data_IF_027773777699
#
_entry.id   IF_027773777699
#
_cell.length_a   1.000
_cell.length_b   1.000
_cell.length_c   1.000
_cell.angle_alpha   90.00
_cell.angle_beta   90.00
_cell.angle_gamma   90.00
#
_symmetry.space_group_name_H-M   'P 1'
#
loop_
_entity.id
_entity.type
_entity.pdbx_description
1 polymer ?
#
# COMPACT_ATOMS: atom_id res chain seq x y z
N UNK A 1 1.12 1.47 16.41
CA UNK A 1 2.11 1.77 15.69
C UNK A 1 2.43 2.87 16.30
N UNK A 2 3.67 3.50 16.14
CA UNK A 2 4.94 4.29 16.65
C UNK A 2 5.03 5.67 15.62
N UNK A 3 5.15 6.80 15.66
CA UNK A 3 5.53 7.83 14.84
C UNK A 3 6.87 7.91 15.17
N UNK A 4 7.48 7.67 13.60
CA UNK A 4 8.90 7.40 13.77
C UNK A 4 10.01 8.89 13.15
N UNK A 5 8.53 8.90 11.95
CA UNK A 5 9.66 10.40 11.28
C UNK A 5 8.30 10.75 10.19
N UNK A 6 8.48 12.42 10.25
CA UNK A 6 7.69 12.73 8.91
C UNK A 6 8.74 13.17 7.95
N UNK A 7 8.67 12.13 7.14
CA UNK A 7 9.48 11.89 5.56
C UNK A 7 9.56 13.33 5.14
N UNK A 8 7.99 13.94 4.39
CA UNK A 8 8.38 15.00 3.47
C UNK A 8 6.60 15.54 4.00
N UNK A 9 6.72 16.93 3.78
CA UNK A 9 5.56 17.57 3.89
C UNK A 9 5.15 18.87 2.85
N UNK A 10 4.56 18.79 1.76
CA UNK A 10 4.89 19.58 0.43
C UNK A 10 3.39 20.17 0.33
N UNK A 11 3.17 21.32 -0.55
CA UNK A 11 1.94 22.30 -0.88
C UNK A 11 2.22 22.09 -1.85
N UNK A 12 1.28 22.10 -3.00
CA UNK A 12 1.28 22.30 -4.61
C UNK A 12 0.28 22.40 -5.43
N UNK A 13 -0.13 23.41 -6.07
CA UNK A 13 -1.41 23.70 -6.51
C UNK A 13 -2.65 23.63 -6.11
N UNK A 14 -2.95 23.63 -4.71
CA UNK A 14 -3.81 23.76 -3.98
C UNK A 14 -3.74 22.62 -3.95
N UNK A 15 -3.08 21.90 -3.82
CA UNK A 15 -2.95 20.20 -3.33
C UNK A 15 -2.00 19.67 -2.22
N UNK A 16 -2.18 19.54 -1.00
CA UNK A 16 -0.69 18.66 0.19
C UNK A 16 -1.04 17.09 0.25
N UNK A 17 0.45 16.82 0.48
CA UNK A 17 0.94 15.89 1.20
C UNK A 17 1.54 16.25 2.30
N UNK A 18 1.57 14.48 2.90
CA UNK A 18 2.26 14.46 3.96
C UNK A 18 3.09 12.94 4.13
N UNK A 19 3.47 13.02 3.93
CA UNK A 19 4.61 11.03 4.09
C UNK A 19 5.16 11.05 4.85
N UNK A 20 5.06 9.78 5.76
CA UNK A 20 4.91 9.62 7.53
C UNK A 20 5.43 8.24 7.72
N UNK A 21 6.78 7.64 7.86
CA UNK A 21 6.98 6.35 8.51
C UNK A 21 6.46 6.28 9.75
N UNK A 22 6.17 4.84 10.07
CA UNK A 22 6.06 4.23 11.45
C UNK A 22 6.45 2.79 11.65
N UNK A 23 6.56 2.72 12.84
CA UNK A 23 7.25 1.10 13.20
C UNK A 23 6.43 0.70 14.43
N UNK A 24 6.53 -0.86 14.35
CA UNK A 24 6.44 -1.32 15.46
C UNK A 24 7.03 -2.78 15.93
N UNK A 25 6.74 -3.11 17.13
CA UNK A 25 7.77 -4.76 17.18
C UNK A 25 7.30 -5.88 16.38
N UNK A 26 6.05 -5.80 15.24
CA UNK A 26 5.54 -6.77 14.54
C UNK A 26 6.32 -6.52 13.40
N UNK A 27 6.67 -5.07 12.71
CA UNK A 27 6.74 -4.85 11.86
C UNK A 27 8.30 -4.42 11.05
N UNK A 28 8.80 -3.98 10.46
CA UNK A 28 9.96 -3.25 10.17
C UNK A 28 10.01 -1.96 10.00
N UNK A 29 8.91 -1.82 9.06
CA UNK A 29 8.24 -0.49 8.93
C UNK A 29 6.75 -0.44 7.92
N UNK A 30 6.14 0.87 8.28
CA UNK A 30 4.67 1.05 7.87
C UNK A 30 4.96 3.00 7.28
N UNK A 31 4.82 2.78 6.14
CA UNK A 31 5.01 4.16 5.08
C UNK A 31 3.24 4.23 4.78
N UNK A 32 3.43 5.48 5.04
CA UNK A 32 1.78 6.39 4.56
C UNK A 32 1.97 7.42 4.07
N UNK A 33 1.25 7.92 3.01
CA UNK A 33 1.19 9.27 2.10
C UNK A 33 -0.39 9.69 2.27
N UNK A 34 -0.83 10.45 2.77
CA UNK A 34 -1.76 11.57 2.57
C UNK A 34 -1.49 12.54 1.92
N UNK A 35 -2.52 12.44 0.68
CA UNK A 35 -2.76 13.90 -0.65
C UNK A 35 -4.18 14.12 -0.76
N UNK A 36 -3.90 15.57 0.06
CA UNK A 36 -5.69 16.21 -0.21
C UNK A 36 -5.53 17.48 -0.84
N UNK A 37 -6.50 17.73 -1.34
CA UNK A 37 -6.69 18.93 -2.35
C UNK A 37 -8.71 19.03 -2.06
N UNK A 38 -9.44 20.37 -2.58
CA UNK A 38 -10.56 20.61 -2.55
C UNK A 38 -11.56 19.43 -3.35
N UNK A 39 -11.07 18.67 -4.06
CA UNK A 39 -11.39 17.96 -5.04
C UNK A 39 -10.96 16.08 -5.06
N UNK A 40 -10.26 16.06 -4.22
CA UNK A 40 -9.54 14.41 -4.06
C UNK A 40 -9.27 14.50 -2.57
N UNK A 41 -9.27 13.33 -2.15
CA UNK A 41 -8.13 12.70 -1.02
C UNK A 41 -7.55 11.28 -1.41
N UNK A 42 -6.69 11.07 -0.93
CA UNK A 42 -5.74 9.77 -1.37
C UNK A 42 -4.86 9.31 -0.18
N UNK A 43 -5.53 7.91 0.72
CA UNK A 43 -4.74 7.59 1.49
C UNK A 43 -3.68 6.30 1.04
N UNK A 44 -2.62 6.07 0.98
CA UNK A 44 -1.64 5.23 0.54
C UNK A 44 -0.77 4.69 1.68
N UNK A 45 -1.15 3.35 2.38
CA UNK A 45 -0.25 2.45 3.41
C UNK A 45 0.84 1.51 2.56
N UNK A 46 1.73 1.57 3.01
CA UNK A 46 2.56 -0.08 2.56
C UNK A 46 3.24 -0.41 4.15
N UNK A 47 2.76 -2.02 4.94
CA UNK A 47 2.98 -2.38 6.14
C UNK A 47 4.54 -3.17 5.25
N UNK A 48 5.58 -3.25 6.00
CA UNK A 48 6.70 -4.44 5.37
C UNK A 48 6.80 -5.23 6.89
N UNK A 49 6.97 -6.74 6.71
CA UNK A 49 7.38 -7.53 7.21
C UNK A 49 8.78 -7.24 7.92
N UNK A 50 8.94 -8.13 9.21
CA UNK A 50 10.35 -7.69 9.76
C UNK A 50 11.02 -8.73 8.20
N UNK A 51 12.42 -7.88 8.69
CA UNK A 51 13.79 -9.06 8.14
C UNK A 51 13.82 -10.29 8.52
N UNK A 52 14.42 -10.75 7.34
CA UNK A 52 14.20 -12.21 7.24
C UNK A 52 12.64 -12.97 7.25
N UNK A 53 11.29 -12.46 7.65
CA UNK A 53 10.34 -12.72 7.29
C UNK A 53 9.89 -13.04 5.44
N UNK A 54 9.19 -14.28 6.16
CA UNK A 54 8.60 -14.97 4.57
C UNK A 54 7.06 -14.14 3.74
N UNK A 55 6.28 -13.41 4.99
CA UNK A 55 5.33 -12.76 4.57
C UNK A 55 5.63 -12.13 3.56
N UNK A 56 4.21 -11.86 3.28
CA UNK A 56 3.61 -10.33 2.22
C UNK A 56 4.05 -9.16 3.02
N UNK A 57 4.16 -8.20 2.03
CA UNK A 57 3.66 -6.91 2.60
C UNK A 57 2.37 -6.50 2.27
N UNK A 58 1.69 -5.82 3.19
CA UNK A 58 0.35 -5.40 3.25
C UNK A 58 -0.11 -4.17 2.56
N UNK A 59 -0.38 -3.58 1.51
CA UNK A 59 -0.86 -2.78 0.52
C UNK A 59 -2.20 -2.58 1.05
N UNK A 60 -2.58 -0.80 1.48
CA UNK A 60 -3.88 0.11 1.20
C UNK A 60 -3.92 1.16 0.34
N UNK A 61 -4.60 1.18 -0.71
CA UNK A 61 -5.12 2.77 -1.59
C UNK A 61 -6.29 2.60 -0.91
N UNK A 62 -6.94 4.05 -0.06
CA UNK A 62 -7.68 4.99 -0.82
C UNK A 62 -8.35 6.40 -1.19
N UNK A 63 -8.53 6.29 -2.03
CA UNK A 63 -8.86 6.99 -3.33
C UNK A 63 -10.50 7.86 -3.32
N UNK A 64 -10.49 9.13 -2.52
CA UNK A 64 -11.66 9.36 -2.54
C UNK A 64 -11.34 10.76 -3.36
N UNK A 65 -12.74 10.42 -4.67
CA UNK A 65 -12.80 11.75 -5.62
C UNK A 65 -14.37 12.69 -5.25
N UNK A 66 -14.04 13.71 -4.66
CA UNK A 66 -15.22 13.94 -4.20
C UNK A 66 -16.43 14.59 -5.19
N UNK A 67 -17.63 14.42 -4.91
CA UNK A 67 -19.05 14.12 -5.68
C UNK A 67 -18.79 13.05 -6.72
N UNK A 68 -17.70 12.35 -6.78
CA UNK A 68 -18.27 11.36 -7.95
C UNK A 68 -17.91 9.76 -7.33
N UNK A 69 -16.73 9.30 -6.76
CA UNK A 69 -16.41 8.15 -6.73
C UNK A 69 -15.54 8.03 -5.36
N UNK A 70 -15.32 7.25 -4.69
CA UNK A 70 -14.39 6.26 -3.76
C UNK A 70 -13.96 4.84 -4.45
N UNK A 71 -13.07 4.88 -4.50
CA UNK A 71 -12.10 3.37 -4.62
C UNK A 71 -11.09 3.39 -3.47
N UNK A 72 -11.28 1.66 -2.87
CA UNK A 72 -10.56 1.04 -2.11
C UNK A 72 -10.10 -0.26 -2.64
N UNK A 73 -8.68 -0.34 -2.18
CA UNK A 73 -7.51 -1.22 -2.74
C UNK A 73 -6.51 -1.54 -1.35
N UNK A 74 -7.18 -3.31 -0.85
CA UNK A 74 -6.05 -3.69 -0.11
C UNK A 74 -5.44 -4.96 -0.69
N UNK A 75 -4.43 -5.38 -0.34
CA UNK A 75 -4.25 -7.02 -0.59
C UNK A 75 -2.80 -7.24 -0.09
N UNK A 76 -2.54 -8.27 -0.01
CA UNK A 76 -1.02 -8.89 0.05
C UNK A 76 -0.60 -8.78 -0.36
N UNK A 77 0.32 -8.04 -0.62
CA UNK A 77 1.93 -8.30 -1.52
C UNK A 77 2.83 -9.17 -1.13
N UNK A 78 2.90 -9.64 -2.13
CA UNK A 78 4.09 -11.29 -2.06
C UNK A 78 5.82 -10.55 -2.69
N UNK A 79 6.68 -10.60 -2.29
CA UNK A 79 7.78 -10.07 -3.24
C UNK A 79 7.92 -11.63 -3.99
N UNK A 80 7.51 -12.09 -4.39
CA UNK A 80 8.16 -13.27 -5.66
C UNK A 80 6.58 -13.13 -6.38
N UNK A 81 7.34 -12.11 -7.51
CA UNK A 81 6.14 -12.15 -8.97
C UNK A 81 5.53 -13.47 -9.20
N UNK A 82 6.02 -14.45 -9.14
CA UNK A 82 5.57 -15.79 -10.07
C UNK A 82 4.85 -16.46 -8.84
N UNK A 83 4.26 -15.28 -7.75
CA UNK A 83 4.03 -16.56 -6.20
C UNK A 83 2.70 -16.45 -6.66
N UNK A 84 1.48 -17.12 -7.14
CA UNK A 84 -0.07 -16.80 -6.83
C UNK A 84 -0.45 -17.26 -5.16
N UNK A 85 -0.86 -16.72 -4.26
CA UNK A 85 -1.09 -17.32 -3.41
C UNK A 85 -2.16 -16.73 -2.67
N UNK A 86 -3.38 -17.19 -1.71
CA UNK A 86 -4.16 -16.77 -1.20
C UNK A 86 -3.93 -17.02 0.53
N UNK A 87 -4.90 -16.26 1.17
CA UNK A 87 -4.98 -16.49 2.62
C UNK A 87 -6.85 -17.17 2.79
N UNK A 88 -6.56 -18.30 3.55
CA UNK A 88 -7.94 -18.97 3.83
C UNK A 88 -8.50 -17.95 4.43
N UNK A 89 -9.97 -17.99 4.43
CA UNK A 89 -10.65 -17.44 5.05
C UNK A 89 -11.15 -15.82 4.81
N UNK A 90 -10.35 -15.20 3.46
CA UNK A 90 -10.53 -14.14 2.64
C UNK A 90 -11.30 -14.43 1.35
N UNK A 91 -12.33 -13.49 0.65
CA UNK A 91 -12.62 -13.45 0.11
C UNK A 91 -11.72 -13.55 -1.36
N UNK A 92 -12.00 -14.35 -2.64
CA UNK A 92 -10.86 -14.15 -3.64
C UNK A 92 -11.72 -12.94 -4.57
N UNK A 93 -10.74 -12.94 -5.13
CA UNK A 93 -10.81 -11.86 -6.29
C UNK A 93 -11.85 -12.74 -7.45
N UNK A 94 -12.96 -11.38 -7.74
CA UNK A 94 -13.59 -12.05 -9.01
C UNK A 94 -12.94 -11.90 -10.22
N UNK A 95 -12.16 -11.02 -10.62
CA UNK A 95 -11.72 -10.86 -12.06
C UNK A 95 -10.08 -10.18 -11.32
N UNK A 96 -9.92 -9.77 -12.84
CA UNK A 96 -8.25 -8.84 -12.48
C UNK A 96 -8.98 -7.66 -12.81
N UNK A 97 -8.01 -6.28 -12.28
CA UNK A 97 -8.31 -5.11 -12.63
C UNK A 97 -6.75 -3.87 -13.21
N UNK A 98 -6.99 -3.42 -13.96
CA UNK A 98 -6.25 -2.32 -14.91
C UNK A 98 -4.54 -2.51 -14.46
N UNK A 99 -4.38 -2.24 -12.80
CA UNK A 99 -3.13 -2.18 -12.16
C UNK A 99 -3.05 -3.22 -11.12
N UNK A 100 -3.94 -4.08 -11.08
CA UNK A 100 -4.15 -5.23 -9.79
C UNK A 100 -4.44 -6.75 -10.57
N UNK A 101 -3.10 -6.79 -10.78
CA UNK A 101 -3.41 -8.39 -11.59
C UNK A 101 -3.23 -9.27 -10.45
N UNK A 102 -3.65 -10.58 -10.14
CA UNK A 102 -3.60 -11.28 -9.38
C UNK A 102 -2.31 -12.19 -9.94
N UNK A 103 -0.76 -12.28 -8.97
CA UNK A 103 0.17 -13.41 -9.75
C UNK A 103 0.98 -12.18 -10.20
N UNK A 104 0.76 -11.19 -9.58
CA UNK A 104 2.12 -10.13 -10.41
C UNK A 104 2.44 -9.58 -8.67
N UNK A 105 3.12 -10.16 -8.01
CA UNK A 105 2.93 -9.86 -6.62
C UNK A 105 1.72 -9.62 -5.90
N UNK A 106 0.44 -9.30 -6.37
CA UNK A 106 -0.60 -9.45 -5.62
C UNK A 106 -1.24 -11.02 -5.53
N UNK A 107 -2.03 -10.77 -4.40
CA UNK A 107 -2.59 -11.86 -3.63
C UNK A 107 -4.05 -12.39 -4.48
N UNK A 108 -4.57 -13.51 -4.78
CA UNK A 108 -5.74 -14.08 -4.91
C UNK A 108 -6.87 -12.69 -4.47
N UNK A 109 -6.23 -12.87 -3.25
CA UNK A 109 -7.45 -11.88 -2.21
C UNK A 109 -7.66 -10.47 -2.15
N UNK A 110 -7.42 -10.05 -3.22
CA UNK A 110 -7.02 -8.33 -3.40
C UNK A 110 -8.18 -7.82 -3.19
N UNK A 111 -8.64 -6.96 -2.95
CA UNK A 111 -9.46 -6.45 -2.97
C UNK A 111 -10.06 -4.70 -3.47
N UNK A 112 -10.71 -4.73 -4.24
CA UNK A 112 -10.79 -3.52 -4.51
C UNK A 112 -12.65 -3.29 -5.16
N UNK A 113 -12.63 -2.05 -4.90
CA UNK A 113 -14.15 -1.84 -4.55
C UNK A 113 -14.44 -0.56 -5.25
N UNK A 114 -15.31 0.35 -6.11
CA UNK A 114 -15.64 1.46 -6.61
C UNK A 114 -16.84 1.62 -6.10
N UNK A 115 -17.05 2.32 -4.95
CA UNK A 115 -18.11 2.83 -3.88
C UNK A 115 -18.55 4.77 -4.15
N UNK A 116 -19.53 4.81 -3.46
CA UNK A 116 -19.81 6.39 -2.66
C UNK A 116 -18.79 7.21 -1.27
N UNK A 117 -18.83 8.08 -1.40
CA UNK A 117 -18.31 8.04 0.05
C UNK A 117 -19.60 7.81 1.12
N UNK A 118 -20.79 7.67 0.82
CA UNK A 118 -22.11 7.21 1.92
C UNK A 118 -21.85 5.79 1.89
N UNK A 119 -21.31 4.93 1.19
CA UNK A 119 -21.05 3.27 1.18
C UNK A 119 -19.62 3.02 2.07
N UNK A 120 -18.49 3.64 2.17
CA UNK A 120 -17.29 3.12 2.32
C UNK A 120 -17.42 3.13 3.99
N UNK A 121 -18.48 2.89 4.37
CA UNK A 121 -18.21 2.26 6.10
C UNK A 121 -18.91 0.55 5.99
N UNK A 122 -19.21 0.33 4.72
CA UNK A 122 -19.66 -0.87 4.17
C UNK A 122 -18.65 -1.66 4.17
N UNK A 123 -17.32 -1.31 3.83
CA UNK A 123 -16.18 -1.61 3.52
C UNK A 123 -15.30 -2.27 4.52
N UNK A 124 -15.44 -1.35 5.76
CA UNK A 124 -14.69 -1.09 7.40
C UNK A 124 -14.38 -2.39 7.80
N UNK A 125 -15.36 -3.22 7.64
CA UNK A 125 -15.73 -4.63 8.57
C UNK A 125 -14.45 -5.16 7.37
N UNK A 126 -14.60 -5.62 6.60
CA UNK A 126 -13.60 -6.31 4.98
C UNK A 126 -12.04 -5.86 5.86
N UNK A 127 -11.90 -4.22 5.54
CA UNK A 127 -10.40 -4.35 6.18
C UNK A 127 -10.19 -4.16 7.68
N UNK A 128 -11.18 -4.58 8.66
CA UNK A 128 -10.67 -4.93 9.83
C UNK A 128 -10.52 -6.59 9.86
N UNK A 129 -10.83 -6.87 8.81
CA UNK A 129 -10.71 -8.79 8.44
C UNK A 129 -9.17 -8.67 7.79
N UNK A 130 -8.85 -8.35 6.87
CA UNK A 130 -7.53 -8.11 6.56
C UNK A 130 -6.31 -7.77 6.85
N UNK A 131 -6.89 -6.86 8.05
CA UNK A 131 -5.41 -6.78 8.99
C UNK A 131 -5.18 -7.29 10.12
N UNK A 132 -6.73 -8.01 10.59
CA UNK A 132 -7.08 -9.05 11.79
C UNK A 132 -5.93 -10.23 11.10
N UNK A 133 -6.24 -10.96 9.94
CA UNK A 133 -5.70 -11.61 9.06
C UNK A 133 -4.29 -11.82 9.46
N UNK A 134 -3.64 -10.46 9.20
CA UNK A 134 -2.35 -10.25 8.75
C UNK A 134 -1.47 -10.12 9.93
N UNK A 135 -2.01 -9.69 10.66
CA UNK A 135 -1.61 -9.89 12.17
C UNK A 135 -1.44 -11.20 12.81
N UNK A 136 -2.33 -11.99 12.84
CA UNK A 136 -2.47 -13.46 13.10
C UNK A 136 -1.34 -13.71 12.44
N UNK A 137 -1.00 -13.46 11.09
CA UNK A 137 0.10 -14.14 10.10
C UNK A 137 1.63 -13.89 10.79
N UNK A 138 1.61 -12.36 11.26
CA UNK A 138 3.00 -11.97 11.57
C UNK A 138 3.07 -12.45 12.89
N UNK A 139 2.28 -12.78 13.92
CA UNK A 139 2.17 -13.29 15.09
C UNK A 139 2.39 -14.93 14.67
N UNK A 140 2.02 -15.64 14.61
CA UNK A 140 2.47 -17.11 13.78
C UNK A 140 3.90 -17.58 13.46
N UNK A 141 4.46 -16.18 12.72
CA UNK A 141 5.21 -16.49 12.07
C UNK A 141 6.62 -16.72 12.85
N UNK A 142 7.95 -17.32 12.32
CA UNK A 142 9.23 -17.39 12.87
C UNK A 142 10.22 -17.12 12.01
N UNK A 143 10.44 -15.70 11.97
CA UNK A 143 11.45 -15.17 10.49
C UNK A 143 12.80 -15.86 11.05
N UNK A 144 13.13 -16.38 9.88
CA UNK A 144 14.44 -17.53 9.44
C UNK A 144 15.41 -17.08 8.46
N UNK A 145 15.05 -16.26 7.98
CA UNK A 145 15.85 -15.65 6.88
C UNK A 145 16.56 -14.32 7.36
N UNK A 146 17.62 -13.56 6.57
CA UNK A 146 18.48 -13.03 6.76
C UNK A 146 18.25 -11.81 5.47
N UNK A 147 17.90 -12.86 4.13
CA UNK A 147 17.51 -12.28 2.85
C UNK A 147 16.57 -11.11 3.03
N UNK A 148 16.60 -10.10 2.52
CA UNK A 148 15.45 -9.15 2.19
C UNK A 148 15.81 -8.69 0.45
N UNK A 149 16.44 -9.40 -0.53
CA UNK A 149 16.53 -9.00 -1.73
C UNK A 149 15.05 -9.15 -2.26
N UNK A 150 13.93 -10.36 -1.91
CA UNK A 150 12.82 -10.12 -2.74
C UNK A 150 12.05 -9.15 -2.94
N UNK A 151 11.99 -8.08 -1.14
CA UNK A 151 11.61 -7.18 -0.94
C UNK A 151 12.01 -5.77 -2.13
N UNK A 152 13.46 -6.38 -1.86
CA UNK A 152 13.85 -5.22 -3.21
C UNK A 152 13.57 -5.11 -4.52
N UNK A 153 13.29 -6.57 -4.54
CA UNK A 153 12.73 -6.76 -6.19
C UNK A 153 11.06 -6.23 -6.28
N UNK A 154 10.62 -6.59 -5.26
CA UNK A 154 9.07 -6.04 -5.35
C UNK A 154 8.86 -4.36 -5.22
N UNK A 155 10.31 -3.75 -4.40
CA UNK A 155 10.07 -2.56 -4.49
C UNK A 155 10.09 -2.02 -6.03
N UNK A 156 11.32 -2.13 -6.53
CA UNK A 156 11.45 -2.54 -7.87
C UNK A 156 10.60 -2.24 -8.80
N UNK A 157 9.68 -3.67 -8.88
CA UNK A 157 8.37 -3.89 -9.76
C UNK A 157 7.41 -2.71 -9.49
N UNK A 158 7.12 -2.33 -8.20
CA UNK A 158 6.09 -1.36 -7.68
C UNK A 158 6.59 -0.02 -8.06
N UNK A 159 7.40 0.63 -7.81
CA UNK A 159 8.13 2.12 -8.75
C UNK A 159 7.88 1.57 -10.59
N UNK A 160 7.88 0.77 -10.92
CA UNK A 160 8.44 0.52 -12.26
C UNK A 160 6.52 0.36 -12.96
N UNK A 161 5.78 0.42 -11.56
CA UNK A 161 4.32 0.03 -12.30
C UNK A 161 3.50 1.39 -11.98
N UNK A 162 4.04 2.17 -11.07
CA UNK A 162 3.65 2.89 -10.45
C UNK A 162 2.67 4.03 -11.00
N UNK A 163 1.23 4.29 -11.58
CA UNK A 163 0.76 5.07 -11.89
C UNK A 163 0.28 6.37 -11.34
N UNK A 164 1.87 6.62 -10.27
CA UNK A 164 1.36 8.23 -9.00
C UNK A 164 2.16 8.98 -9.62
N UNK A 165 3.44 8.74 -10.16
CA UNK A 165 4.25 9.51 -10.81
C UNK A 165 3.67 10.65 -11.20
N UNK A 166 3.23 10.53 -12.18
CA UNK A 166 2.72 11.25 -13.16
C UNK A 166 1.60 12.66 -12.59
N UNK A 167 0.68 12.07 -11.94
CA UNK A 167 -0.29 12.69 -11.13
C UNK A 167 0.59 13.92 -10.36
N UNK A 168 1.45 13.24 -9.16
CA UNK A 168 2.65 14.24 -8.46
C UNK A 168 3.25 15.09 -8.90
N UNK A 169 4.35 14.43 -10.58
CA UNK A 169 4.84 15.55 -10.63
C UNK A 169 3.95 16.86 -11.42
N UNK A 170 2.71 16.35 -11.72
CA UNK A 170 1.98 17.22 -12.20
C UNK A 170 1.02 18.10 -10.92
N UNK A 171 1.47 18.11 -10.02
CA UNK A 171 1.54 19.00 -8.73
C UNK A 171 2.09 19.48 -7.92
N UNK A 172 3.29 18.79 -7.60
CA UNK A 172 4.28 19.37 -6.69
C UNK A 172 6.11 19.29 -7.62
N UNK A 173 5.78 18.99 -9.28
CA UNK A 173 7.21 19.09 -9.91
C UNK A 173 7.51 17.40 -9.94
N UNK A 174 8.52 17.42 -11.06
CA UNK A 174 9.20 16.06 -11.16
C UNK A 174 9.78 15.81 -10.00
N UNK A 175 10.63 16.19 -10.05
CA UNK A 175 11.87 16.70 -8.84
C UNK A 175 11.55 15.95 -7.51
N UNK A 176 10.77 16.19 -7.02
CA UNK A 176 9.70 16.33 -5.86
C UNK A 176 8.91 14.55 -5.85
N UNK A 177 8.09 14.44 -7.24
CA UNK A 177 7.55 13.10 -7.12
C UNK A 177 8.62 11.70 -7.91
N UNK A 178 9.19 12.16 -8.41
CA UNK A 178 10.53 11.25 -8.47
C UNK A 178 11.32 10.57 -6.83
N UNK A 179 11.35 11.60 -6.42
CA UNK A 179 11.85 11.39 -4.83
C UNK A 179 11.22 10.42 -3.79
N UNK A 180 9.83 11.10 -4.30
CA UNK A 180 8.39 10.44 -3.16
C UNK A 180 8.58 8.66 -3.70
N UNK A 181 8.31 8.45 -5.05
CA UNK A 181 8.23 7.20 -5.82
C UNK A 181 9.38 6.23 -4.96
N UNK A 182 10.73 6.67 -5.44
CA UNK A 182 12.33 6.23 -5.81
C UNK A 182 12.98 5.68 -4.05
N UNK A 183 12.37 6.98 -3.63
CA UNK A 183 13.38 6.94 -1.93
C UNK A 183 12.47 6.91 -0.51
N UNK A 184 10.73 6.33 -1.14
CA UNK A 184 10.25 6.44 -0.07
C UNK A 184 8.84 5.59 -0.29
N UNK A 185 8.28 5.50 -1.23
CA UNK A 185 7.14 4.46 -1.52
C UNK A 185 7.64 3.08 -1.33
N UNK A 186 8.53 2.94 -2.22
CA UNK A 186 8.97 1.17 -2.44
C UNK A 186 10.96 1.11 -2.24
N UNK A 187 10.80 1.58 -0.96
CA UNK A 187 11.66 1.07 0.02
C UNK A 187 12.17 0.46 0.78
N UNK A 188 12.37 -0.84 0.85
CA UNK A 188 12.50 -1.51 2.20
C UNK A 188 12.96 -1.56 2.74
N UNK A 189 14.63 -1.07 2.44
CA UNK A 189 15.69 -0.65 3.63
C UNK A 189 15.90 0.97 3.33
#
# INVERSE_FOLDING_TARGET
MKFESEWASWEGKGTNLTARTYTNPYFIKSREVDIWSDKSCIYNTIIYPKTGSNLPCFGMDLMGFFEKKVIIVFDFQHPKEIFLFSVPGLPKAEQDYRFFEMGNHFSENIFVRYCTFADVDEHLDMFEQYLTKYKDMVELEKPSGTDTSEYKDFDAYMTKLDPVGGYLAGKFGKEQADSLVHDFLFTYG
#
